data_IF_593427800276
#
_entry.id   IF_593427800276
#
_cell.length_a   1.000
_cell.length_b   1.000
_cell.length_c   1.000
_cell.angle_alpha   90.00
_cell.angle_beta   90.00
_cell.angle_gamma   90.00
#
_symmetry.space_group_name_H-M   'P 1'
#
loop_
_entity.id
_entity.type
_entity.pdbx_description
1 polymer ?
#
# COMPACT_ATOMS: atom_id res chain seq x y z
N UNK A 1 5.93 6.57 -1.33
CA UNK A 1 4.57 6.80 -0.91
C UNK A 1 4.33 7.04 0.07
N UNK A 2 4.63 6.30 1.31
CA UNK A 2 4.17 6.62 2.63
C UNK A 2 3.91 7.85 2.87
N UNK A 3 4.90 8.98 2.54
CA UNK A 3 4.97 10.16 2.86
C UNK A 3 3.78 11.13 2.67
N UNK A 4 2.92 10.52 1.22
CA UNK A 4 1.90 11.51 0.74
C UNK A 4 1.34 12.24 2.09
N UNK A 5 0.70 13.10 2.06
CA UNK A 5 -0.11 13.83 3.03
C UNK A 5 -1.49 13.77 2.98
N UNK A 6 -2.40 13.08 3.21
CA UNK A 6 -3.73 12.42 3.68
C UNK A 6 -4.24 13.51 4.98
N UNK A 7 -3.79 14.21 5.68
CA UNK A 7 -4.51 15.44 6.62
C UNK A 7 -3.23 16.03 7.05
N UNK A 8 -3.74 17.77 6.27
CA UNK A 8 -3.09 18.41 6.47
C UNK A 8 -2.58 19.43 7.62
N UNK A 9 -3.53 19.25 8.68
CA UNK A 9 -3.02 19.32 10.11
C UNK A 9 -2.78 18.32 11.25
N UNK A 10 -2.32 16.87 10.24
CA UNK A 10 -2.02 15.54 11.08
C UNK A 10 -0.33 16.06 11.94
N UNK A 11 -0.21 14.92 12.63
CA UNK A 11 1.02 14.78 13.06
C UNK A 11 2.31 14.90 12.09
N UNK A 12 3.48 15.26 13.20
CA UNK A 12 4.54 15.75 12.15
C UNK A 12 4.85 14.37 11.91
N UNK A 13 5.56 13.86 10.79
CA UNK A 13 5.93 12.39 10.14
C UNK A 13 8.00 12.58 10.08
N UNK A 14 8.62 12.01 10.54
CA UNK A 14 9.80 11.92 10.42
C UNK A 14 10.86 12.42 8.99
N UNK A 15 10.06 12.26 8.08
CA UNK A 15 10.21 13.08 6.80
C UNK A 15 10.11 14.92 7.06
N UNK A 16 9.03 15.26 7.86
CA UNK A 16 9.30 16.68 8.39
C UNK A 16 7.73 17.03 7.72
N UNK A 17 6.85 16.60 7.03
CA UNK A 17 5.93 16.84 6.91
C UNK A 17 4.90 16.53 7.90
N UNK A 18 3.51 16.73 7.59
CA UNK A 18 2.77 16.85 8.53
C UNK A 18 1.21 15.59 7.90
N UNK A 19 0.76 14.83 8.46
CA UNK A 19 -0.42 14.24 8.16
C UNK A 19 -0.08 13.15 6.94
N UNK A 20 1.19 12.53 7.00
CA UNK A 20 1.52 11.32 6.19
C UNK A 20 0.71 10.70 6.30
N UNK A 21 0.64 9.49 5.58
CA UNK A 21 0.42 8.13 5.36
C UNK A 21 1.18 7.43 6.43
N UNK A 22 2.38 7.68 6.40
CA UNK A 22 3.45 6.39 7.21
C UNK A 22 3.05 6.99 8.74
N UNK A 23 2.92 8.30 9.18
CA UNK A 23 3.31 9.01 10.99
C UNK A 23 1.91 8.27 11.27
N UNK A 24 0.19 8.60 10.45
CA UNK A 24 -1.05 8.19 10.40
C UNK A 24 -1.12 6.50 10.92
N UNK A 25 -0.58 5.79 9.49
CA UNK A 25 -0.76 4.60 9.60
C UNK A 25 0.30 3.50 10.95
N UNK A 26 1.20 3.99 10.89
CA UNK A 26 2.03 3.71 12.54
C UNK A 26 1.26 4.46 13.36
N UNK A 27 0.74 5.36 13.84
CA UNK A 27 -0.42 6.17 15.01
C UNK A 27 -1.14 4.56 15.09
N UNK A 28 -1.71 4.91 14.55
CA UNK A 28 -3.15 3.51 14.37
C UNK A 28 -2.36 2.44 14.89
N UNK A 29 -1.18 1.73 14.54
CA UNK A 29 -0.92 0.45 14.76
C UNK A 29 -0.33 0.60 15.98
N UNK A 30 0.18 1.58 16.79
CA UNK A 30 0.78 1.75 18.18
C UNK A 30 -0.49 1.84 19.27
N UNK A 31 -1.88 2.30 18.59
CA UNK A 31 -2.84 1.86 19.10
C UNK A 31 -3.90 0.48 19.29
N UNK A 32 -3.35 0.03 18.72
CA UNK A 32 -3.73 -1.43 18.42
C UNK A 32 -5.24 -1.71 17.44
N UNK A 33 -5.28 -0.52 16.25
CA UNK A 33 -6.05 0.27 15.34
C UNK A 33 -5.71 -0.26 14.44
N UNK A 34 -5.82 -1.78 14.16
CA UNK A 34 -5.36 -1.96 12.85
C UNK A 34 -6.48 -1.86 11.71
N UNK A 35 -7.74 -1.92 11.65
CA UNK A 35 -8.49 -1.42 11.22
C UNK A 35 -8.35 0.05 10.31
N UNK A 36 -8.26 0.97 11.37
CA UNK A 36 -7.59 2.52 11.08
C UNK A 36 -6.26 2.66 10.14
N UNK A 37 -5.51 1.78 10.70
CA UNK A 37 -4.62 1.40 9.66
C UNK A 37 -4.41 0.85 8.57
N UNK A 38 -5.26 0.01 8.13
CA UNK A 38 -5.73 -0.19 6.82
C UNK A 38 -6.54 0.71 6.06
N UNK A 39 -7.18 1.06 6.75
CA UNK A 39 -7.82 2.58 6.16
C UNK A 39 -6.87 3.27 5.47
N UNK A 40 -6.08 4.17 6.73
CA UNK A 40 -5.41 5.25 6.21
C UNK A 40 -4.16 4.38 5.05
N UNK A 41 -3.74 2.96 5.26
CA UNK A 41 -3.31 2.40 4.19
C UNK A 41 -4.02 2.12 2.59
N UNK A 42 -5.09 2.45 2.82
CA UNK A 42 -6.19 2.10 1.61
C UNK A 42 -6.17 3.43 0.92
N UNK A 43 -6.34 4.42 1.88
CA UNK A 43 -6.87 6.16 1.47
C UNK A 43 -5.60 6.63 0.30
N UNK A 44 -4.39 5.75 0.96
CA UNK A 44 -2.81 6.41 -0.13
C UNK A 44 -2.65 5.26 -1.10
N UNK A 45 -2.89 4.02 -1.00
CA UNK A 45 -3.11 3.37 -1.98
C UNK A 45 -3.96 4.06 -2.99
N UNK A 46 -5.18 4.41 -2.84
CA UNK A 46 -6.51 5.33 -3.90
C UNK A 46 -5.81 5.90 -4.68
N UNK A 47 -5.07 6.95 -3.48
CA UNK A 47 -4.52 8.15 -4.45
C UNK A 47 -3.45 7.49 -5.83
N UNK A 48 -2.37 6.45 -5.17
CA UNK A 48 -1.82 6.06 -6.19
C UNK A 48 -2.48 5.10 -7.57
N UNK A 49 -3.15 4.26 -7.13
CA UNK A 49 -4.22 3.89 -8.26
C UNK A 49 -4.92 4.94 -8.98
N UNK A 50 -5.54 6.07 -8.92
CA UNK A 50 -6.57 7.08 -9.55
C UNK A 50 -4.91 7.60 -10.56
N UNK A 51 -3.63 8.29 -9.61
CA UNK A 51 -2.88 9.24 -10.38
C UNK A 51 -1.77 8.46 -11.48
N UNK A 52 -1.93 7.09 -11.11
CA UNK A 52 -0.49 6.47 -12.07
C UNK A 52 -1.52 4.94 -12.66
N UNK A 53 -2.71 4.66 -13.16
CA UNK A 53 -3.71 4.00 -13.21
C UNK A 53 -2.92 2.87 -13.10
N UNK A 54 -2.80 2.11 -11.89
CA UNK A 54 -2.25 0.99 -11.53
C UNK A 54 -3.10 -0.45 -11.38
N UNK A 55 -2.74 -1.38 -11.92
CA UNK A 55 -3.59 -2.84 -12.00
C UNK A 55 -3.79 -3.29 -10.85
N UNK A 56 -3.09 -3.64 -9.80
CA UNK A 56 -3.27 -4.16 -8.84
C UNK A 56 -2.32 -3.72 -7.92
N UNK A 57 -2.49 -4.03 -6.44
CA UNK A 57 -1.94 -3.41 -5.53
C UNK A 57 -1.41 -4.98 -4.21
N UNK A 58 -0.33 -5.23 -4.06
CA UNK A 58 0.24 -5.64 -2.96
C UNK A 58 0.72 -5.27 -1.95
N UNK A 59 0.13 -5.63 -0.93
CA UNK A 59 0.81 -5.40 0.33
C UNK A 59 1.71 -6.12 0.95
N UNK A 60 2.57 -5.49 1.63
CA UNK A 60 3.76 -6.05 2.42
C UNK A 60 4.47 -5.77 3.65
N UNK A 61 5.15 -6.37 4.26
CA UNK A 61 5.98 -6.06 5.45
C UNK A 61 5.19 -6.57 6.91
N UNK A 62 6.25 -6.46 7.89
CA UNK A 62 5.83 -7.55 8.92
C UNK A 62 4.43 -6.70 9.43
N UNK A 63 4.29 -5.89 9.59
CA UNK A 63 2.70 -5.60 10.33
C UNK A 63 1.86 -6.02 9.71
N UNK A 64 1.99 -5.85 8.03
CA UNK A 64 0.54 -6.11 7.41
C UNK A 64 0.99 -7.70 7.31
N UNK A 65 1.51 -8.66 7.72
CA UNK A 65 2.03 -9.76 7.86
C UNK A 65 0.86 -10.90 8.96
N UNK A 66 1.20 -9.89 10.06
CA UNK A 66 0.30 -10.39 11.13
C UNK A 66 -0.85 -9.97 11.28
N UNK A 67 -1.35 -8.78 10.46
CA UNK A 67 -3.12 -9.03 10.86
C UNK A 67 -3.81 -8.86 9.01
N UNK A 68 -3.02 -10.01 7.94
CA UNK A 68 -2.85 -9.42 6.45
C UNK A 68 -4.60 -9.59 5.87
N UNK A 69 -5.51 -10.73 6.59
CA UNK A 69 -6.91 -10.37 6.13
C UNK A 69 -7.42 -9.05 6.38
N UNK A 70 -7.25 -8.18 7.95
CA UNK A 70 -7.90 -6.79 7.92
C UNK A 70 -7.57 -6.41 6.95
N UNK A 71 -5.67 -6.04 6.55
CA UNK A 71 -4.80 -4.60 5.77
C UNK A 71 -5.87 -5.11 4.27
N UNK A 72 -6.09 -6.18 3.72
CA UNK A 72 -6.44 -6.58 2.63
C UNK A 72 -7.76 -6.30 2.61
N UNK A 73 -8.46 -6.74 3.52
CA UNK A 73 -10.00 -5.98 3.68
C UNK A 73 -10.34 -4.52 3.29
N UNK A 74 -9.27 -4.02 4.43
CA UNK A 74 -9.40 -2.70 4.64
C UNK A 74 -9.05 -1.62 3.48
N UNK A 75 -8.15 -1.93 2.84
CA UNK A 75 -7.48 -1.83 1.68
C UNK A 75 -8.57 -1.68 0.72
N UNK A 76 -8.97 -3.07 0.24
CA UNK A 76 -9.96 -2.89 -0.95
C UNK A 76 -11.22 -2.68 -0.63
N UNK A 77 -12.01 -2.50 0.45
CA UNK A 77 -12.78 -1.28 1.21
C UNK A 77 -12.94 -0.38 0.52
N UNK A 78 -11.63 0.72 0.75
CA UNK A 78 -11.34 2.00 0.43
C UNK A 78 -11.10 2.00 -1.18
N UNK A 79 -10.57 1.26 -1.78
CA UNK A 79 -10.48 1.03 -3.30
C UNK A 79 -12.01 0.95 -4.25
N UNK A 80 -12.64 -0.10 -3.44
CA UNK A 80 -14.22 -0.37 -3.99
C UNK A 80 -14.95 1.11 -3.54
N UNK A 81 -14.94 1.95 -2.77
CA UNK A 81 -15.47 3.24 -2.61
C UNK A 81 -15.07 4.49 -3.23
N UNK A 82 -14.07 3.92 -3.99
CA UNK A 82 -13.25 4.79 -5.32
C UNK A 82 -13.69 4.91 -6.25
N UNK A 83 -13.88 3.30 -6.63
CA UNK A 83 -14.15 3.04 -7.69
C UNK A 83 -15.51 3.26 -8.43
N UNK A 84 -16.59 2.93 -7.15
CA UNK A 84 -17.52 3.41 -7.30
C UNK A 84 -17.88 4.90 -7.36
N UNK A 85 -17.58 5.64 -6.48
CA UNK A 85 -17.64 6.86 -6.73
C UNK A 85 -16.97 7.63 -8.08
N UNK A 86 -16.36 6.79 -8.82
CA UNK A 86 -15.48 7.45 -9.97
C UNK A 86 -16.33 6.73 -11.49
N UNK A 87 -16.90 5.44 -10.81
CA UNK A 87 -17.47 4.77 -12.38
C UNK A 87 -16.55 4.29 -13.07
N UNK A 88 -16.21 3.09 -12.33
CA UNK A 88 -14.86 2.51 -13.00
C UNK A 88 -15.58 1.11 -13.68
N UNK A 89 -15.49 1.11 -15.04
CA UNK A 89 -15.75 0.33 -15.95
C UNK A 89 -15.39 -1.33 -14.97
N UNK A 90 -13.85 -1.39 -15.22
CA UNK A 90 -13.81 -2.90 -14.60
C UNK A 90 -13.42 -3.25 -13.00
N UNK A 91 -14.41 -2.04 -12.14
CA UNK A 91 -14.44 -2.12 -10.78
C UNK A 91 -13.26 -1.76 -9.98
N UNK A 92 -12.90 -2.45 -9.03
CA UNK A 92 -12.22 -1.85 -8.04
C UNK A 92 -10.61 -3.11 -7.96
N UNK A 93 -9.49 -2.32 -8.24
CA UNK A 93 -8.47 -3.08 -8.23
C UNK A 93 -7.83 -4.19 -7.33
N UNK A 94 -7.48 -5.02 -8.04
CA UNK A 94 -7.18 -6.63 -6.99
C UNK A 94 -6.14 -5.75 -5.73
N UNK A 95 -6.35 -6.37 -4.35
CA UNK A 95 -5.49 -6.00 -3.12
C UNK A 95 -5.36 -7.70 -3.00
N UNK A 96 -3.66 -8.23 -3.02
CA UNK A 96 -3.31 -9.29 -2.50
C UNK A 96 -2.18 -8.91 -1.65
N UNK A 97 -1.87 -9.88 -0.70
CA UNK A 97 -0.37 -9.81 -0.15
C UNK A 97 1.12 -10.32 -1.30
N UNK A 98 1.35 -9.27 -1.16
CA UNK A 98 2.84 -9.36 -1.37
C UNK A 98 3.46 -11.58 -1.47
N UNK A 99 3.79 -11.91 -2.75
CA UNK A 99 4.43 -13.58 -2.03
C UNK A 99 6.28 -13.19 -1.42
N UNK A 100 6.42 -14.43 -1.54
CA UNK A 100 8.01 -14.19 -1.05
C UNK A 100 8.78 -14.64 0.25
N UNK A 101 7.40 -14.62 0.85
CA UNK A 101 7.50 -15.74 2.23
C UNK A 101 8.76 -14.69 3.10
N UNK A 102 9.89 -15.56 4.15
CA UNK A 102 10.35 -15.00 4.94
C UNK A 102 11.72 -13.88 3.67
N UNK A 103 11.87 -14.90 2.56
CA UNK A 103 13.14 -14.56 1.63
C UNK A 103 12.61 -13.62 0.74
N UNK A 104 11.45 -12.86 0.66
CA UNK A 104 11.13 -12.07 -0.35
C UNK A 104 11.96 -10.61 -0.05
N UNK A 105 12.91 -10.39 0.26
CA UNK A 105 13.35 -8.96 0.70
C UNK A 105 14.67 -9.63 -0.26
N UNK A 106 15.18 -11.14 0.03
CA UNK A 106 16.55 -11.58 -0.33
C UNK A 106 16.55 -11.62 -1.72
N UNK A 107 15.13 -12.22 -2.44
CA UNK A 107 15.06 -12.94 -3.45
C UNK A 107 14.59 -11.48 -4.39
N UNK A 108 14.23 -10.46 -4.04
CA UNK A 108 14.56 -9.11 -4.61
C UNK A 108 15.66 -8.73 -5.02
N UNK A 109 16.37 -8.75 -3.86
CA UNK A 109 17.72 -8.15 -3.70
C UNK A 109 18.63 -8.55 -5.11
N UNK A 110 18.00 -10.22 -5.00
CA UNK A 110 18.76 -10.86 -5.82
C UNK A 110 18.28 -10.73 -7.63
N UNK A 111 17.16 -10.84 -7.73
CA UNK A 111 16.67 -10.19 -9.33
C UNK A 111 17.21 -8.95 -9.58
N UNK A 112 17.46 -7.80 -8.90
CA UNK A 112 18.30 -6.42 -9.24
C UNK A 112 19.35 -7.00 -9.86
N UNK A 113 20.16 -7.68 -9.21
CA UNK A 113 21.55 -8.49 -9.63
C UNK A 113 21.37 -9.25 -11.29
N UNK A 114 20.43 -10.03 -10.71
CA UNK A 114 19.97 -10.97 -11.98
C UNK A 114 19.21 -9.95 -13.25
N UNK A 115 18.44 -9.41 -13.19
CA UNK A 115 17.65 -8.62 -14.02
C UNK A 115 18.33 -7.92 -15.49
N UNK A 116 19.74 -7.50 -15.53
CA UNK A 116 20.24 -6.89 -16.39
C UNK A 116 20.68 -8.33 -17.29
N UNK A 117 20.93 -9.62 -16.78
CA UNK A 117 21.03 -10.66 -17.25
C UNK A 117 20.17 -11.43 -18.19
N UNK A 118 19.02 -11.82 -17.43
CA UNK A 118 17.79 -12.68 -17.53
C UNK A 118 16.54 -11.64 -17.47
N UNK A 119 16.44 -10.83 -17.11
CA UNK A 119 15.40 -9.82 -17.14
C UNK A 119 14.81 -9.84 -18.56
N UNK A 120 13.54 -9.61 -18.64
CA UNK A 120 12.75 -9.39 -20.33
C UNK A 120 13.23 -8.02 -20.64
N UNK A 121 14.01 -8.12 -21.57
CA UNK A 121 14.41 -7.03 -22.68
C UNK A 121 12.64 -6.39 -23.10
N UNK A 122 12.77 -4.77 -22.87
CA UNK A 122 11.48 -4.88 -23.09
C UNK A 122 11.63 -4.79 -25.31
N UNK A 123 10.80 -5.38 -25.42
CA UNK A 123 10.76 -5.14 -27.23
C UNK A 123 10.15 -4.42 -27.71
#
# INVERSE_FOLDING_TARGET
FGHQVIQLDGPVCGCGNRGCVEVLCLGAVRRGDVAEAARVLGAGAANLVGLLDIDGVLLGGRVVARAAETFVRGVAEVLQERAEREGAPDGAVPVRVAGGGEWGVAAGAGHLVLGPVFGRRDG
#
